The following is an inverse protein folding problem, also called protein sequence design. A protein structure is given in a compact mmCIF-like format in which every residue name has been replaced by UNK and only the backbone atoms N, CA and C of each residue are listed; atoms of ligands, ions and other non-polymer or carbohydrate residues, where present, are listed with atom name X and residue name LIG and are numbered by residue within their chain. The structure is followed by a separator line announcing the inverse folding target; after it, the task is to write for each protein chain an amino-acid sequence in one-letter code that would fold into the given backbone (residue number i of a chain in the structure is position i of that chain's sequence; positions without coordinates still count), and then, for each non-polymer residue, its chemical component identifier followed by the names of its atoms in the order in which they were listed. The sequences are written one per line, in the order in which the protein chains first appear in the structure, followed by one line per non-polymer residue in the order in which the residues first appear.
data_IF_212674525890
#
_entry.id   IF_212674525890
#
_cell.length_a   1.000
_cell.length_b   1.000
_cell.length_c   1.000
_cell.angle_alpha   90.00
_cell.angle_beta   90.00
_cell.angle_gamma   90.00
#
_symmetry.space_group_name_H-M   'P 1'
#
loop_
_entity.id
_entity.type
_entity.pdbx_description
1 polymer ?
#
# COMPACT_ATOMS: atom_id res chain seq x y z
N UNK A 1 35.99 -64.03 -53.76
CA UNK A 1 37.18 -63.25 -54.11
C UNK A 1 37.03 -62.96 -55.61
N UNK A 2 35.53 -61.44 -55.60
CA UNK A 2 35.16 -61.07 -56.62
C UNK A 2 33.42 -60.62 -56.34
N UNK A 3 33.37 -59.67 -55.30
CA UNK A 3 32.74 -59.47 -54.13
C UNK A 3 33.17 -57.91 -53.61
N UNK A 4 34.25 -57.77 -52.94
CA UNK A 4 34.92 -56.46 -52.02
C UNK A 4 36.12 -55.80 -52.87
N UNK A 5 36.08 -55.85 -54.10
CA UNK A 5 36.59 -54.64 -55.27
C UNK A 5 36.19 -53.96 -55.65
N UNK A 6 34.43 -54.29 -55.55
CA UNK A 6 33.59 -53.67 -56.59
C UNK A 6 33.06 -52.53 -55.72
N UNK A 7 32.89 -52.58 -54.50
CA UNK A 7 32.66 -51.61 -53.30
C UNK A 7 33.55 -50.75 -52.95
N UNK A 8 34.73 -50.87 -53.29
CA UNK A 8 35.55 -49.68 -53.15
C UNK A 8 35.70 -48.80 -54.11
N UNK A 9 35.43 -48.74 -55.37
CA UNK A 9 35.59 -47.84 -56.16
C UNK A 9 34.17 -46.82 -56.44
N UNK A 10 33.27 -47.87 -55.64
CA UNK A 10 31.85 -46.39 -56.33
C UNK A 10 31.70 -45.89 -54.84
N UNK A 11 32.31 -46.35 -53.81
CA UNK A 11 32.02 -45.18 -52.45
C UNK A 11 33.29 -43.69 -52.54
N UNK A 12 34.80 -44.07 -53.37
CA UNK A 12 35.21 -42.69 -53.89
C UNK A 12 34.42 -42.09 -54.85
N UNK A 13 33.58 -42.35 -55.72
CA UNK A 13 33.05 -41.34 -57.33
C UNK A 13 31.85 -40.35 -56.59
N UNK A 14 30.82 -41.51 -55.51
CA UNK A 14 30.24 -40.85 -54.61
C UNK A 14 30.43 -39.92 -53.88
N UNK A 15 32.19 -39.46 -52.74
CA UNK A 15 31.97 -38.52 -51.97
C UNK A 15 32.90 -37.52 -52.75
N UNK A 16 32.96 -37.69 -54.32
CA UNK A 16 33.78 -36.88 -54.99
C UNK A 16 33.18 -35.61 -55.36
N UNK A 17 31.60 -36.44 -55.56
CA UNK A 17 29.98 -35.73 -56.17
C UNK A 17 29.52 -34.88 -55.23
N UNK A 18 29.44 -35.33 -53.87
CA UNK A 18 28.96 -34.78 -52.66
C UNK A 18 29.81 -33.84 -52.84
N UNK A 19 31.13 -33.94 -52.61
CA UNK A 19 31.86 -32.22 -51.93
C UNK A 19 32.05 -31.35 -53.13
N UNK A 20 31.68 -31.65 -54.33
CA UNK A 20 31.30 -31.34 -55.95
C UNK A 20 29.86 -30.02 -55.39
N UNK A 21 28.91 -30.92 -54.82
CA UNK A 21 27.67 -30.32 -54.95
C UNK A 21 28.01 -29.10 -53.92
N UNK A 22 28.56 -29.68 -52.63
CA UNK A 22 28.80 -28.30 -51.34
C UNK A 22 29.29 -27.35 -51.97
N UNK A 23 30.88 -27.24 -52.57
CA UNK A 23 30.99 -26.65 -53.55
C UNK A 23 30.33 -25.17 -54.34
N UNK A 24 29.58 -26.30 -54.88
CA UNK A 24 29.05 -25.22 -56.07
C UNK A 24 27.78 -24.50 -55.89
N UNK A 25 27.34 -25.37 -54.57
CA UNK A 25 25.75 -24.72 -53.81
C UNK A 25 26.39 -23.28 -52.91
N UNK A 26 28.03 -22.99 -52.29
CA UNK A 26 28.77 -22.14 -51.76
C UNK A 26 29.44 -20.97 -52.39
N UNK A 27 29.28 -21.09 -53.82
CA UNK A 27 29.52 -20.18 -54.42
C UNK A 27 28.78 -19.43 -55.84
N UNK A 28 27.26 -19.66 -55.42
CA UNK A 28 26.28 -18.94 -56.14
C UNK A 28 25.63 -17.87 -55.48
N UNK A 29 25.77 -17.89 -54.28
CA UNK A 29 25.18 -16.68 -53.49
C UNK A 29 25.87 -15.09 -52.93
N UNK A 30 27.03 -15.12 -53.83
CA UNK A 30 27.89 -14.04 -53.88
C UNK A 30 27.89 -13.34 -55.25
N UNK A 31 27.74 -12.50 -55.41
CA UNK A 31 27.72 -11.18 -56.26
C UNK A 31 27.15 -11.38 -57.49
N UNK A 32 25.60 -10.42 -57.94
CA UNK A 32 26.07 -9.54 -59.25
C UNK A 32 24.49 -9.03 -58.64
N UNK A 33 24.62 -7.58 -58.20
CA UNK A 33 24.56 -6.24 -58.85
C UNK A 33 23.02 -6.17 -59.70
N UNK A 34 22.29 -5.21 -59.52
CA UNK A 34 22.59 -3.61 -59.33
C UNK A 34 21.91 -2.74 -58.49
N UNK A 35 22.47 -1.27 -58.67
CA UNK A 35 22.10 -0.65 -57.67
C UNK A 35 21.17 0.03 -58.16
N UNK A 36 20.17 0.29 -57.74
CA UNK A 36 19.17 1.63 -57.75
C UNK A 36 19.94 1.93 -56.57
N UNK A 37 19.83 3.59 -56.81
CA UNK A 37 20.19 4.38 -55.59
C UNK A 37 18.77 4.92 -55.13
N UNK A 38 18.34 4.38 -53.98
CA UNK A 38 17.57 5.36 -52.96
C UNK A 38 18.49 5.94 -51.92
N UNK A 39 18.47 6.65 -51.92
CA UNK A 39 19.29 8.16 -50.86
C UNK A 39 18.51 7.55 -49.19
N UNK A 40 19.20 5.96 -48.68
CA UNK A 40 18.82 6.23 -47.04
C UNK A 40 19.74 6.92 -46.82
N UNK A 41 19.51 7.99 -46.19
CA UNK A 41 20.20 9.47 -45.42
C UNK A 41 20.38 8.33 -44.31
N UNK A 42 21.56 8.21 -43.93
CA UNK A 42 22.16 8.08 -42.32
C UNK A 42 21.21 9.24 -41.44
N UNK A 43 20.31 9.22 -40.71
CA UNK A 43 20.12 9.85 -39.51
C UNK A 43 20.75 8.30 -38.17
N UNK A 44 21.61 8.69 -38.33
CA UNK A 44 22.35 8.47 -37.03
C UNK A 44 21.44 8.93 -35.78
N UNK A 45 20.39 8.35 -36.02
CA UNK A 45 19.42 9.11 -34.28
C UNK A 45 20.05 8.52 -33.39
N UNK A 46 20.59 9.71 -32.25
CA UNK A 46 20.85 9.43 -31.08
C UNK A 46 19.43 9.31 -30.92
N UNK A 47 19.32 8.03 -30.31
CA UNK A 47 18.13 8.42 -29.21
C UNK A 47 17.79 9.33 -28.20
N UNK A 48 17.88 10.37 -28.49
CA UNK A 48 17.45 11.67 -27.74
C UNK A 48 16.47 11.02 -26.66
N UNK A 49 16.81 11.09 -25.46
CA UNK A 49 16.22 10.12 -24.06
C UNK A 49 15.43 11.67 -23.83
N UNK A 50 14.22 11.42 -24.78
CA UNK A 50 13.18 12.27 -24.52
C UNK A 50 12.01 12.26 -25.11
N UNK A 51 11.04 11.05 -25.04
CA UNK A 51 10.31 10.68 -25.32
C UNK A 51 9.75 10.63 -23.51
N UNK A 52 9.47 12.00 -22.87
CA UNK A 52 8.66 11.77 -22.13
C UNK A 52 7.26 11.08 -22.93
N UNK A 53 7.04 10.21 -22.24
CA UNK A 53 5.96 8.97 -21.91
C UNK A 53 4.72 10.32 -21.19
N UNK A 54 4.24 10.79 -21.90
CA UNK A 54 3.12 11.70 -21.50
C UNK A 54 2.40 10.26 -20.48
N UNK A 55 2.51 10.60 -19.05
CA UNK A 55 1.22 9.75 -18.43
C UNK A 55 -0.11 10.44 -18.52
N UNK A 56 -0.42 9.88 -19.26
CA UNK A 56 -1.80 10.71 -19.03
C UNK A 56 -2.67 10.38 -17.60
N UNK A 57 -2.27 11.18 -16.98
CA UNK A 57 -3.32 10.96 -15.52
C UNK A 57 -4.51 10.72 -15.84
N UNK A 58 -5.21 9.67 -15.76
CA UNK A 58 -6.77 9.32 -16.26
C UNK A 58 -7.48 10.47 -15.76
N UNK A 59 -8.25 11.17 -16.20
CA UNK A 59 -8.77 12.66 -15.81
C UNK A 59 -10.20 11.63 -15.80
N UNK A 60 -11.11 12.09 -14.59
CA UNK A 60 -12.31 11.40 -14.45
C UNK A 60 -13.14 12.60 -15.21
N UNK A 61 -13.86 11.98 -15.93
CA UNK A 61 -14.88 12.97 -16.55
C UNK A 61 -15.77 13.79 -16.24
N UNK A 62 -16.18 14.96 -16.42
CA UNK A 62 -17.53 15.76 -15.77
C UNK A 62 -19.01 15.30 -16.19
N UNK A 63 -18.98 14.01 -16.07
CA UNK A 63 -20.43 12.94 -16.30
C UNK A 63 -21.32 13.90 -15.15
N UNK A 64 -22.48 13.93 -15.68
CA UNK A 64 -23.59 14.54 -14.56
C UNK A 64 -22.89 15.86 -13.95
N UNK A 65 -21.83 16.79 -14.17
CA UNK A 65 -21.33 17.63 -12.80
C UNK A 65 -22.90 17.92 -11.85
N UNK A 66 -22.18 17.90 -10.37
CA UNK A 66 -22.83 17.94 -9.77
C UNK A 66 -22.80 19.62 -9.31
N UNK A 67 -23.77 20.65 -9.33
CA UNK A 67 -23.63 22.12 -9.00
C UNK A 67 -22.72 22.08 -7.32
N UNK A 68 -22.03 23.09 -7.30
CA UNK A 68 -21.43 23.13 -6.54
C UNK A 68 -22.21 23.91 -4.91
N UNK A 69 -21.45 24.80 -4.03
CA UNK A 69 -22.41 24.78 -2.81
C UNK A 69 -23.00 23.27 -2.07
N UNK A 70 -24.26 23.53 -1.60
CA UNK A 70 -24.83 22.51 -0.30
C UNK A 70 -25.41 21.34 -1.51
N UNK A 71 -25.03 20.12 -0.69
CA UNK A 71 -25.47 19.16 -0.86
C UNK A 71 -26.48 18.15 -0.01
N UNK A 72 -26.98 17.00 0.28
CA UNK A 72 -27.40 16.32 0.88
C UNK A 72 -27.89 15.48 0.61
N UNK A 73 -28.62 14.03 0.81
CA UNK A 73 -29.35 13.36 0.28
C UNK A 73 -28.65 12.12 -0.81
N UNK A 74 -29.76 12.10 -1.81
CA UNK A 74 -29.39 11.05 -2.70
C UNK A 74 -28.50 11.83 -3.65
N UNK A 75 -27.82 11.10 -4.12
CA UNK A 75 -26.51 12.16 -4.62
C UNK A 75 -25.77 10.99 -5.89
N UNK A 76 -25.57 11.58 -7.22
CA UNK A 76 -25.08 11.27 -8.55
C UNK A 76 -24.19 12.48 -9.40
N UNK A 77 -22.92 11.47 -10.20
CA UNK A 77 -22.26 12.38 -10.52
C UNK A 77 -20.91 13.02 -10.38
N UNK A 78 -20.19 14.24 -10.78
CA UNK A 78 -18.79 14.87 -10.61
C UNK A 78 -19.05 15.97 -9.68
N UNK A 79 -18.04 15.65 -9.04
CA UNK A 79 -17.97 17.49 -8.23
C UNK A 79 -16.61 17.62 -9.31
N UNK A 80 -16.70 18.21 -9.55
CA UNK A 80 -15.85 19.45 -10.74
C UNK A 80 -14.82 20.49 -9.92
N UNK A 81 -13.39 20.20 -10.73
CA UNK A 81 -12.17 20.82 -10.39
C UNK A 81 -12.21 22.15 -9.89
N UNK A 82 -11.52 22.82 -9.24
CA UNK A 82 -11.32 24.04 -8.14
C UNK A 82 -12.62 23.92 -7.34
N UNK A 83 -13.40 23.70 -7.14
CA UNK A 83 -14.66 23.97 -6.80
C UNK A 83 -14.90 23.32 -4.92
N UNK A 84 -15.74 24.29 -4.58
CA UNK A 84 -16.25 23.77 -2.99
C UNK A 84 -17.44 23.66 -2.97
N UNK A 85 -17.82 22.30 -2.27
CA UNK A 85 -19.06 21.51 -1.88
C UNK A 85 -19.53 21.27 -0.35
N UNK A 86 -19.95 21.52 0.36
CA UNK A 86 -20.41 21.73 1.74
C UNK A 86 -21.89 20.50 1.77
N UNK A 87 -21.57 18.95 2.60
CA UNK A 87 -22.27 18.27 2.83
C UNK A 87 -23.03 18.65 3.89
N UNK A 88 -24.18 19.05 4.32
CA UNK A 88 -25.21 19.91 4.94
C UNK A 88 -25.71 18.52 5.94
N UNK A 89 -25.79 17.55 5.84
CA UNK A 89 -27.12 15.90 6.20
C UNK A 89 -26.38 14.75 4.63
N UNK A 90 -26.14 14.26 5.54
CA UNK A 90 -25.84 12.57 5.35
C UNK A 90 -26.19 12.28 3.63
N UNK A 91 -25.26 12.20 3.15
CA UNK A 91 -25.02 11.03 1.28
C UNK A 91 -25.34 10.17 1.31
N UNK A 92 -26.09 9.83 -0.09
CA UNK A 92 -26.29 8.24 -0.50
C UNK A 92 -25.48 8.07 -1.86
N UNK A 93 -25.17 7.19 -2.51
CA UNK A 93 -25.05 7.33 -3.78
C UNK A 93 -25.39 5.69 -3.94
N UNK A 94 -26.62 5.58 -4.73
CA UNK A 94 -27.43 4.73 -4.57
C UNK A 94 -26.61 3.46 -5.72
N UNK A 95 -27.20 2.11 -5.66
CA UNK A 95 -26.68 1.14 -6.36
C UNK A 95 -27.53 1.75 -7.87
N UNK A 96 -26.02 1.47 -8.52
CA UNK A 96 -25.86 1.74 -10.10
C UNK A 96 -25.67 3.35 -10.26
N UNK A 97 -25.39 4.13 -9.35
CA UNK A 97 -25.19 5.39 -9.33
C UNK A 97 -23.53 5.51 -9.39
N UNK A 98 -23.14 6.12 -9.19
CA UNK A 98 -21.72 7.05 -9.01
C UNK A 98 -21.35 8.43 -8.70
N UNK A 99 -20.74 8.43 -7.58
CA UNK A 99 -20.22 9.31 -6.91
C UNK A 99 -18.89 9.76 -7.48
N UNK A 100 -18.81 10.50 -8.01
CA UNK A 100 -17.22 10.87 -9.08
C UNK A 100 -16.42 11.64 -8.58
N UNK A 101 -15.11 12.35 -7.76
CA UNK A 101 -14.39 13.65 -8.04
C UNK A 101 -13.28 14.13 -8.66
N UNK A 102 -13.49 14.99 -9.41
CA UNK A 102 -12.15 15.43 -9.73
C UNK A 102 -10.24 15.96 -8.93
N UNK A 103 -9.72 16.41 -9.69
CA UNK A 103 -8.45 16.58 -9.01
C UNK A 103 -9.21 18.20 -8.43
N UNK A 104 -8.13 18.64 -7.20
CA UNK A 104 -8.53 20.44 -7.08
C UNK A 104 -9.85 20.35 -6.55
N UNK A 105 -10.83 19.35 -5.65
CA UNK A 105 -12.29 19.81 -5.41
C UNK A 105 -12.28 19.82 -3.73
N UNK A 106 -12.50 20.84 -3.15
CA UNK A 106 -12.86 20.82 -1.61
C UNK A 106 -13.81 20.18 -1.52
N UNK A 107 -13.95 19.81 -0.27
CA UNK A 107 -15.85 19.03 0.26
C UNK A 107 -15.66 19.36 1.87
N UNK A 108 -16.94 20.29 2.38
CA UNK A 108 -16.69 20.57 3.72
C UNK A 108 -17.85 19.21 3.81
N UNK A 109 -17.61 18.42 5.52
CA UNK A 109 -18.43 17.92 5.86
C UNK A 109 -19.62 18.49 7.35
N UNK A 110 -20.67 18.96 7.46
CA UNK A 110 -21.32 19.61 8.36
C UNK A 110 -22.20 18.32 8.95
N UNK A 111 -22.29 19.02 10.20
CA UNK A 111 -23.54 17.94 10.81
C UNK A 111 -23.44 16.43 10.81
N UNK A 112 -22.09 16.09 11.36
CA UNK A 112 -22.20 14.70 11.79
C UNK A 112 -22.05 13.57 10.50
N UNK A 113 -22.38 14.87 9.32
CA UNK A 113 -22.39 13.62 8.20
C UNK A 113 -21.84 12.88 8.00
N UNK A 114 -22.41 11.21 7.63
CA UNK A 114 -21.19 10.41 6.85
C UNK A 114 -21.69 10.66 5.24
N UNK A 115 -21.53 9.85 4.18
CA UNK A 115 -21.21 9.34 2.74
C UNK A 115 -21.32 7.92 2.84
N UNK A 116 -23.08 7.90 2.62
CA UNK A 116 -23.38 5.85 2.23
C UNK A 116 -23.02 5.61 0.85
N UNK A 117 -22.27 4.47 0.69
CA UNK A 117 -21.87 4.68 -0.56
C UNK A 117 -22.79 2.52 -1.03
N UNK A 118 -23.75 2.96 -2.02
CA UNK A 118 -24.16 1.37 -2.12
C UNK A 118 -23.84 1.75 -3.80
N UNK A 119 -23.35 2.41 -4.24
CA UNK A 119 -23.03 2.52 -5.79
C UNK A 119 -21.16 2.64 -5.75
N UNK A 120 -20.78 3.12 -6.60
CA UNK A 120 -19.22 3.52 -6.61
C UNK A 120 -18.83 5.39 -6.41
N UNK A 121 -17.64 4.59 -5.98
CA UNK A 121 -17.30 6.02 -4.98
C UNK A 121 -16.16 5.96 -5.90
N UNK A 122 -15.73 7.14 -6.90
CA UNK A 122 -14.21 7.62 -7.61
C UNK A 122 -13.92 8.92 -7.44
N UNK A 123 -12.84 9.14 -6.26
CA UNK A 123 -12.09 10.10 -6.14
C UNK A 123 -11.02 10.17 -6.90
N UNK A 124 -10.40 10.91 -7.79
CA UNK A 124 -9.26 10.68 -8.64
C UNK A 124 -8.57 12.37 -8.22
N UNK A 125 -7.56 12.48 -7.34
CA UNK A 125 -6.69 13.75 -7.44
C UNK A 125 -5.52 13.29 -7.98
N UNK A 126 -4.93 14.42 -7.98
CA UNK A 126 -3.06 14.10 -8.29
C UNK A 126 -2.43 15.17 -7.38
N UNK A 127 -1.16 14.75 -7.67
CA UNK A 127 -0.23 15.45 -6.28
C UNK A 127 0.32 16.69 -6.15
N UNK A 128 -0.32 17.21 -7.72
CA UNK A 128 -0.09 19.11 -7.39
C UNK A 128 -2.03 19.49 -7.49
N UNK A 129 -2.82 18.59 -7.42
CA UNK A 129 -4.71 19.05 -7.12
C UNK A 129 -5.23 17.76 -6.48
N UNK A 130 -4.38 17.49 -5.03
CA UNK A 130 -5.66 16.79 -4.11
C UNK A 130 -7.06 17.06 -3.90
N UNK A 131 -7.40 15.97 -3.73
CA UNK A 131 -9.31 16.29 -3.18
C UNK A 131 -9.00 16.66 -1.82
N UNK A 132 -9.73 17.40 -1.15
CA UNK A 132 -9.89 17.32 0.29
C UNK A 132 -11.10 17.34 0.89
N UNK A 133 -11.68 15.93 1.23
CA UNK A 133 -12.54 16.03 2.29
C UNK A 133 -12.04 16.34 4.20
N UNK A 134 -13.08 17.11 4.57
CA UNK A 134 -13.12 17.72 6.27
C UNK A 134 -14.34 18.37 6.68
N UNK A 135 -14.55 18.30 7.62
CA UNK A 135 -15.48 19.31 8.02
C UNK A 135 -15.19 20.45 8.37
N UNK A 136 -15.70 21.71 8.76
CA UNK A 136 -15.79 22.59 8.95
C UNK A 136 -14.97 23.06 10.51
N UNK A 137 -15.27 22.45 10.98
CA UNK A 137 -14.33 22.81 12.95
C UNK A 137 -13.28 21.91 12.78
N UNK A 138 -13.00 20.79 11.47
CA UNK A 138 -11.71 20.48 11.55
C UNK A 138 -11.15 19.60 12.67
N UNK A 139 -11.84 19.06 13.82
CA UNK A 139 -11.70 18.58 15.15
C UNK A 139 -12.07 17.35 14.55
N UNK A 140 -11.38 15.89 15.41
CA UNK A 140 -11.40 14.50 15.01
C UNK A 140 -13.23 14.25 15.52
N UNK A 141 -13.14 13.33 14.85
CA UNK A 141 -14.96 13.14 14.92
C UNK A 141 -16.12 14.23 14.58
N UNK A 142 -15.80 14.73 13.76
CA UNK A 142 -16.93 15.75 13.26
C UNK A 142 -17.28 15.32 12.12
N UNK A 143 -17.04 14.42 11.58
CA UNK A 143 -17.80 13.97 10.56
C UNK A 143 -17.78 12.18 10.26
N UNK A 144 -18.86 10.95 9.47
CA UNK A 144 -18.64 9.80 9.71
C UNK A 144 -18.05 9.38 8.98
N UNK A 145 -17.16 10.14 7.84
CA UNK A 145 -16.37 9.01 6.91
C UNK A 145 -17.29 8.42 5.79
N UNK A 146 -16.83 7.64 5.04
CA UNK A 146 -17.58 6.60 3.99
C UNK A 146 -17.75 5.47 4.36
N UNK A 147 -18.92 5.32 3.89
CA UNK A 147 -19.91 3.89 4.62
C UNK A 147 -19.90 3.29 3.42
N UNK A 148 -19.28 1.93 2.95
CA UNK A 148 -19.08 1.39 1.59
C UNK A 148 -19.87 -0.21 1.88
N UNK A 149 -20.67 -0.56 2.82
CA UNK A 149 -21.56 -1.38 3.35
C UNK A 149 -21.94 -2.56 1.99
N UNK A 150 -22.22 -1.69 0.91
CA UNK A 150 -22.81 -2.21 -0.33
C UNK A 150 -22.48 -1.36 -1.38
N UNK A 151 -21.35 -0.76 -1.51
CA UNK A 151 -20.78 0.18 -2.82
C UNK A 151 -20.35 -1.47 -3.19
N UNK A 152 -20.03 -0.95 -4.88
CA UNK A 152 -19.44 -1.54 -6.05
C UNK A 152 -18.47 -1.56 -6.49
N UNK A 153 -17.41 -0.32 -6.04
CA UNK A 153 -16.35 -0.69 -5.88
C UNK A 153 -15.55 1.29 -5.38
N UNK A 154 -14.71 1.06 -4.40
CA UNK A 154 -13.90 2.06 -4.17
C UNK A 154 -12.66 2.71 -4.43
N UNK A 155 -12.79 3.48 -5.06
CA UNK A 155 -11.42 4.27 -5.50
C UNK A 155 -10.90 5.81 -4.55
N UNK A 156 -9.93 5.94 -4.11
CA UNK A 156 -9.39 6.90 -3.51
C UNK A 156 -8.40 7.37 -4.18
N UNK A 157 -7.67 8.27 -4.91
CA UNK A 157 -6.03 8.53 -4.66
C UNK A 157 -6.16 9.98 -4.88
N UNK A 158 -4.87 10.86 -4.21
CA UNK A 158 -4.30 11.56 -3.86
C UNK A 158 -5.33 12.38 -3.17
N UNK A 159 -6.40 12.14 -2.15
CA UNK A 159 -6.82 12.55 -1.77
C UNK A 159 -6.55 12.69 -0.24
N UNK A 160 -7.17 14.07 0.77
CA UNK A 160 -6.94 14.21 2.30
C UNK A 160 -8.35 13.59 2.57
N UNK A 161 -8.66 12.77 3.86
CA UNK A 161 -9.44 12.38 4.77
C UNK A 161 -9.15 13.04 5.65
N UNK A 162 -9.70 13.83 6.33
CA UNK A 162 -9.44 14.44 7.56
C UNK A 162 -10.52 14.15 8.41
N UNK A 163 -10.15 14.23 9.91
CA UNK A 163 -11.10 14.52 11.41
C UNK A 163 -12.19 13.40 11.17
N UNK A 164 -12.08 12.36 10.55
CA UNK A 164 -13.03 11.54 10.44
C UNK A 164 -13.97 11.26 12.11
N UNK A 165 -15.06 9.95 11.75
CA UNK A 165 -14.82 8.97 12.74
C UNK A 165 -16.04 9.91 14.20
N UNK A 166 -16.94 10.54 13.51
CA UNK A 166 -17.58 10.84 14.25
C UNK A 166 -18.87 9.82 14.84
N UNK A 167 -19.97 9.86 15.75
CA UNK A 167 -19.85 9.00 16.14
C UNK A 167 -21.85 8.55 15.37
N UNK A 168 -21.33 7.17 15.86
CA UNK A 168 -23.14 6.55 14.69
C UNK A 168 -24.42 6.81 16.17
N UNK A 169 -25.68 5.90 15.46
CA UNK A 169 -26.72 6.39 16.36
C UNK A 169 -26.20 5.83 18.09
N UNK A 170 -25.26 4.61 17.94
CA UNK A 170 -25.06 3.90 19.25
C UNK A 170 -23.74 4.77 20.27
N UNK A 171 -23.21 6.21 19.19
CA UNK A 171 -22.35 6.82 19.98
C UNK A 171 -20.71 5.93 20.09
N UNK A 172 -20.98 5.05 19.30
CA UNK A 172 -19.52 4.29 18.74
C UNK A 172 -19.04 5.01 17.39
N UNK A 173 -17.61 5.19 17.63
CA UNK A 173 -16.78 6.14 16.48
C UNK A 173 -17.00 5.33 15.30
N UNK A 174 -17.54 5.68 14.15
CA UNK A 174 -17.62 4.95 12.81
C UNK A 174 -16.40 5.24 12.31
N UNK A 175 -15.92 4.15 10.92
CA UNK A 175 -14.76 4.26 10.38
C UNK A 175 -14.46 5.27 9.40
N UNK A 176 -13.89 5.91 8.99
CA UNK A 176 -13.49 6.65 8.38
C UNK A 176 -13.58 5.98 6.68
N UNK A 177 -13.06 4.96 6.28
CA UNK A 177 -13.34 4.32 5.22
C UNK A 177 -13.70 2.66 5.57
N UNK A 178 -15.13 2.38 5.40
CA UNK A 178 -15.39 1.00 6.07
C UNK A 178 -16.26 0.01 4.74
N UNK A 179 -15.80 -0.47 4.42
CA UNK A 179 -16.20 -1.52 3.42
C UNK A 179 -16.56 -3.14 3.73
N UNK A 180 -17.09 -2.95 3.53
CA UNK A 180 -18.41 -4.72 4.08
C UNK A 180 -18.75 -5.28 3.10
N UNK A 181 -17.97 -5.34 1.84
CA UNK A 181 -18.46 -6.04 0.51
C UNK A 181 -17.22 -6.77 0.23
N UNK A 182 -17.94 -7.83 -0.87
CA UNK A 182 -16.52 -8.26 -1.64
C UNK A 182 -16.51 -7.89 -3.09
N UNK A 183 -15.64 -6.64 -3.00
CA UNK A 183 -15.79 -5.10 -4.14
C UNK A 183 -13.70 -5.18 -3.96
N UNK A 184 -13.80 -4.51 -5.27
CA UNK A 184 -12.37 -3.76 -5.56
C UNK A 184 -12.34 -2.70 -4.87
N UNK A 185 -11.15 -2.70 -4.15
CA UNK A 185 -11.24 -1.28 -3.51
C UNK A 185 -9.46 -1.05 -3.94
N UNK A 186 -9.08 0.57 -4.02
CA UNK A 186 -7.76 0.57 -4.89
C UNK A 186 -7.84 2.46 -4.02
N UNK A 187 -6.81 2.00 -2.56
CA UNK A 187 -6.70 3.32 -1.76
C UNK A 187 -5.32 3.75 -2.26
N UNK A 188 -5.04 4.63 -2.85
CA UNK A 188 -3.68 5.35 -3.09
C UNK A 188 -3.66 6.57 -3.14
N UNK A 189 -1.79 6.99 -2.85
CA UNK A 189 -1.42 8.23 -2.53
C UNK A 189 -2.00 9.27 -1.77
N UNK A 190 -2.91 9.06 -0.79
CA UNK A 190 -3.64 9.60 0.11
C UNK A 190 -3.31 9.60 1.53
N UNK A 191 -3.83 10.63 1.47
CA UNK A 191 -3.54 10.73 3.39
C UNK A 191 -5.18 10.59 4.41
N UNK A 192 -4.96 10.07 5.15
CA UNK A 192 -5.58 10.20 6.25
C UNK A 192 -5.27 10.19 7.78
N UNK A 193 -5.59 11.29 8.76
CA UNK A 193 -5.21 11.88 9.49
C UNK A 193 -6.37 12.24 10.60
N UNK A 194 -6.24 12.04 11.70
CA UNK A 194 -6.70 12.57 13.02
C UNK A 194 -8.14 11.98 12.87
N UNK A 195 -8.38 10.48 12.47
CA UNK A 195 -9.82 10.03 12.63
C UNK A 195 -9.96 9.55 14.01
N UNK A 196 -11.08 9.06 14.79
CA UNK A 196 -11.11 8.27 15.89
C UNK A 196 -11.45 6.79 16.37
N UNK A 197 -11.50 6.04 14.93
CA UNK A 197 -11.35 4.99 14.95
C UNK A 197 -10.91 4.69 14.01
N UNK A 198 -11.09 3.02 13.38
CA UNK A 198 -10.40 2.65 12.10
C UNK A 198 -10.39 3.43 10.90
N UNK A 199 -8.73 3.60 10.47
CA UNK A 199 -9.08 4.61 8.92
C UNK A 199 -9.49 4.16 7.91
N UNK A 200 -8.73 2.59 7.80
CA UNK A 200 -8.84 1.62 6.45
C UNK A 200 -9.46 0.49 6.85
N UNK A 201 -11.15 0.54 7.38
CA UNK A 201 -11.65 -0.91 7.63
C UNK A 201 -12.26 -1.88 6.59
N UNK A 202 -11.17 -2.65 5.86
CA UNK A 202 -12.38 -3.47 4.52
C UNK A 202 -12.73 -4.76 5.27
N UNK A 203 -13.61 -5.32 4.82
CA UNK A 203 -14.14 -7.13 5.41
C UNK A 203 -14.87 -7.40 3.89
N UNK A 204 -15.41 -8.71 4.51
CA UNK A 204 -15.94 -9.63 3.51
C UNK A 204 -15.74 -9.65 2.12
N UNK A 205 -14.42 -10.42 1.68
CA UNK A 205 -14.45 -10.51 0.39
C UNK A 205 -13.59 -9.85 0.10
N UNK A 206 -13.24 -8.20 0.27
CA UNK A 206 -12.90 -7.16 -0.14
C UNK A 206 -11.23 -7.68 -0.87
N UNK A 207 -11.22 -6.99 -2.25
CA UNK A 207 -9.92 -6.92 -2.92
C UNK A 207 -8.91 -5.97 -2.87
N UNK A 208 -7.93 -5.51 -2.53
CA UNK A 208 -7.38 -4.16 -1.58
C UNK A 208 -6.48 -4.11 -2.42
N UNK A 209 -6.05 -2.98 -3.19
CA UNK A 209 -4.76 -2.13 -2.85
C UNK A 209 -4.38 -0.48 -2.27
N UNK A 210 -4.24 -0.65 -1.05
CA UNK A 210 -3.53 0.29 -0.10
C UNK A 210 -2.25 0.51 0.01
N UNK A 211 -1.87 1.26 -1.06
CA UNK A 211 -0.71 1.77 -1.31
C UNK A 211 0.02 3.03 -1.49
N UNK A 212 1.28 3.57 -0.65
CA UNK A 212 1.58 4.51 -0.95
C UNK A 212 0.99 5.65 -0.22
N UNK A 213 0.05 5.48 0.83
CA UNK A 213 -1.05 6.05 1.98
C UNK A 213 0.00 6.89 2.92
N UNK A 214 -0.55 7.77 3.51
CA UNK A 214 0.31 8.38 4.80
C UNK A 214 -1.23 8.56 5.96
N UNK A 215 -0.73 7.68 7.03
CA UNK A 215 -1.54 7.57 7.96
C UNK A 215 -1.29 8.29 8.98
N UNK A 216 -1.55 9.48 9.35
CA UNK A 216 -1.30 9.69 10.89
C UNK A 216 -2.13 10.02 11.88
N UNK A 217 -1.49 9.94 13.23
CA UNK A 217 -1.88 10.61 14.51
C UNK A 217 -3.61 9.96 14.21
N UNK A 218 -4.06 9.10 14.64
CA UNK A 218 -5.63 8.38 14.26
C UNK A 218 -5.78 7.68 15.14
N UNK A 219 -7.01 7.41 15.86
CA UNK A 219 -7.54 6.32 16.62
C UNK A 219 -7.68 7.32 18.20
N UNK A 220 -8.47 7.27 18.97
CA UNK A 220 -8.81 7.60 20.30
C UNK A 220 -7.99 7.04 21.42
N UNK A 221 -9.02 6.12 21.70
CA UNK A 221 -8.78 5.18 22.64
C UNK A 221 -8.33 3.54 21.77
N UNK A 222 -9.03 2.82 20.96
CA UNK A 222 -8.73 2.37 20.16
C UNK A 222 -8.78 2.54 18.55
N UNK A 223 -8.64 1.83 17.03
CA UNK A 223 -8.56 2.02 16.11
C UNK A 223 -7.29 1.54 15.53
N UNK A 224 -7.43 1.34 14.36
CA UNK A 224 -6.39 0.50 13.44
C UNK A 224 -6.28 1.31 12.26
N UNK A 225 -4.95 1.32 12.12
CA UNK A 225 -4.65 2.07 10.89
C UNK A 225 -4.85 1.46 9.57
N UNK A 226 -5.10 0.42 9.20
CA UNK A 226 -5.48 -0.67 8.08
C UNK A 226 -6.03 -2.42 8.86
N UNK A 227 -7.46 -1.80 9.11
CA UNK A 227 -7.93 -3.56 9.72
C UNK A 227 -8.71 -4.17 8.68
N UNK A 228 -7.83 -5.36 8.28
CA UNK A 228 -8.32 -6.05 7.17
C UNK A 228 -9.29 -7.55 7.65
N UNK A 229 -10.07 -7.93 7.65
CA UNK A 229 -11.24 -8.94 7.82
C UNK A 229 -12.05 -10.17 6.66
N UNK A 230 -11.98 -11.02 7.21
CA UNK A 230 -13.35 -11.99 6.80
C UNK A 230 -12.94 -12.07 5.55
N UNK A 231 -11.77 -12.56 5.08
CA UNK A 231 -11.47 -12.91 3.44
C UNK A 231 -11.09 -11.73 2.90
N UNK A 232 -10.37 -10.78 3.59
CA UNK A 232 -10.03 -9.85 2.21
C UNK A 232 -8.57 -10.10 1.62
N UNK A 233 -8.43 -10.09 0.68
CA UNK A 233 -7.17 -10.10 -0.59
C UNK A 233 -6.38 -8.76 -1.19
N UNK A 234 -5.27 -8.79 -1.60
CA UNK A 234 -4.86 -7.94 -1.84
C UNK A 234 -3.28 -7.64 -1.47
N UNK A 235 -2.87 -6.17 -1.74
CA UNK A 235 -1.76 -5.83 -1.38
C UNK A 235 -1.84 -4.31 -0.47
N UNK A 236 -1.33 -4.47 0.66
CA UNK A 236 -0.55 -2.77 1.34
C UNK A 236 0.47 -2.59 1.48
N UNK A 237 1.27 -1.81 0.74
CA UNK A 237 2.80 -1.38 0.86
C UNK A 237 2.76 0.29 0.18
N UNK A 238 3.90 0.11 1.17
CA UNK A 238 5.04 2.06 0.69
C UNK A 238 4.27 2.65 1.47
N UNK A 239 2.62 2.09 2.62
CA UNK A 239 1.74 3.22 3.53
C UNK A 239 3.61 3.52 4.41
N UNK A 240 3.14 5.11 5.19
CA UNK A 240 3.46 5.39 6.14
C UNK A 240 2.75 5.60 7.15
N UNK A 241 3.29 5.13 8.67
CA UNK A 241 1.87 4.86 9.36
C UNK A 241 2.15 5.47 10.69
N UNK A 242 1.86 6.53 11.14
CA UNK A 242 2.42 6.90 12.36
C UNK A 242 1.58 7.03 13.68
N UNK A 243 2.21 6.84 14.48
CA UNK A 243 1.39 7.23 16.02
C UNK A 243 -0.34 6.54 16.16
N UNK A 244 -0.37 5.67 15.65
CA UNK A 244 -1.73 5.17 15.34
C UNK A 244 -2.39 4.53 16.93
N UNK A 245 -3.32 4.32 17.77
CA UNK A 245 -4.10 4.12 18.26
C UNK A 245 -3.71 2.76 18.88
N UNK A 246 -3.92 1.62 17.93
CA UNK A 246 -4.16 0.68 17.29
C UNK A 246 -2.78 -0.02 16.77
N UNK A 247 -3.06 -1.30 16.09
CA UNK A 247 -2.21 -1.71 15.32
C UNK A 247 -1.94 -0.99 13.97
N UNK A 248 -0.66 -1.02 12.72
CA UNK A 248 -0.46 -0.24 11.52
C UNK A 248 -1.50 -0.98 10.85
N UNK A 249 -1.23 -2.09 11.04
CA UNK A 249 -1.62 -3.41 9.45
C UNK A 249 -2.21 -4.31 10.40
N UNK A 250 -3.32 -4.77 10.29
CA UNK A 250 -4.27 -6.03 11.01
C UNK A 250 -4.37 -6.93 10.44
N UNK A 251 -4.70 -7.98 10.25
CA UNK A 251 -5.50 -9.43 9.52
C UNK A 251 -5.44 -10.54 10.11
N UNK A 252 -6.86 -10.26 10.38
CA UNK A 252 -7.73 -11.49 10.62
C UNK A 252 -8.73 -12.41 9.79
N UNK A 253 -9.48 -12.98 9.73
CA UNK A 253 -10.27 -13.56 9.03
C UNK A 253 -11.58 -13.23 9.63
N UNK A 254 -11.78 -14.34 10.63
CA UNK A 254 -13.69 -14.58 11.26
C UNK A 254 -13.19 -15.87 11.70
N UNK A 255 -13.73 -15.95 13.13
CA UNK A 255 -14.12 -17.39 13.94
C UNK A 255 -15.65 -17.41 13.61
N UNK A 256 -16.56 -17.10 12.85
CA UNK A 256 -17.64 -17.44 12.36
C UNK A 256 -17.64 -17.79 11.04
N UNK A 257 -16.91 -16.92 9.94
CA UNK A 257 -16.73 -17.30 8.68
C UNK A 257 -15.14 -17.42 8.05
N UNK A 258 -15.01 -18.57 8.93
CA UNK A 258 -13.53 -19.17 8.70
C UNK A 258 -12.78 -18.86 6.83
N UNK A 259 -13.95 -19.17 6.20
CA UNK A 259 -13.52 -19.31 4.18
C UNK A 259 -14.42 -18.44 3.93
N UNK A 260 -13.62 -17.43 2.86
CA UNK A 260 -12.06 -17.38 2.26
C UNK A 260 -11.55 -16.91 3.74
N UNK A 261 -10.04 -17.57 3.46
CA UNK A 261 -9.44 -16.78 4.39
C UNK A 261 -8.66 -15.24 4.25
N UNK A 262 -8.39 -14.36 5.01
CA UNK A 262 -7.76 -13.32 4.91
C UNK A 262 -6.64 -13.40 4.15
N UNK A 263 -5.64 -12.70 2.93
CA UNK A 263 -4.98 -13.37 2.60
C UNK A 263 -4.16 -12.14 2.00
N UNK A 264 -3.18 -11.58 2.75
CA UNK A 264 -2.72 -10.43 1.86
C UNK A 264 -1.15 -10.37 1.83
N UNK A 265 -0.55 -9.50 0.91
CA UNK A 265 1.10 -9.02 0.92
C UNK A 265 1.49 -7.82 1.87
N UNK A 266 1.86 -7.59 2.68
CA UNK A 266 2.16 -6.39 3.59
C UNK A 266 3.77 -6.15 3.43
N UNK A 267 3.91 -5.36 2.87
CA UNK A 267 5.43 -5.15 2.37
C UNK A 267 6.11 -3.47 2.45
N UNK A 268 7.31 -3.31 2.30
CA UNK A 268 7.72 -2.03 2.15
C UNK A 268 6.69 -0.70 3.13
N UNK A 269 6.40 -1.14 4.00
CA UNK A 269 5.92 0.06 5.10
C UNK A 269 6.10 0.50 6.01
N UNK A 270 6.43 1.62 6.07
CA UNK A 270 7.01 2.39 7.05
C UNK A 270 5.65 2.42 8.55
N UNK A 271 6.26 1.59 9.61
CA UNK A 271 5.15 1.68 10.43
C UNK A 271 6.04 1.79 11.81
N UNK A 272 5.79 3.29 12.43
CA UNK A 272 5.65 3.86 13.71
C UNK A 272 5.13 4.37 14.39
N UNK A 273 5.38 4.33 16.03
CA UNK A 273 4.85 4.63 16.80
C UNK A 273 3.48 4.05 17.31
N UNK A 274 3.27 3.38 16.61
CA UNK A 274 1.89 2.70 16.53
C UNK A 274 1.37 1.76 18.24
N UNK A 275 0.09 1.70 18.44
CA UNK A 275 -0.24 0.67 19.46
C UNK A 275 -0.22 1.48 20.71
N UNK A 276 0.48 2.77 21.10
CA UNK A 276 0.59 3.06 22.47
C UNK A 276 -0.65 4.12 23.08
N UNK A 277 -1.75 3.96 22.44
CA UNK A 277 -3.05 4.86 23.19
C UNK A 277 -3.98 3.74 24.41
N UNK A 278 -3.94 2.45 23.66
CA UNK A 278 -4.19 0.94 23.97
C UNK A 278 -3.65 1.10 24.99
N UNK A 279 -1.73 1.18 24.65
CA UNK A 279 -0.83 0.22 25.80
C UNK A 279 -1.88 -1.05 26.29
N UNK A 280 -0.84 -1.13 27.08
CA UNK A 280 -0.85 -2.97 27.94
C UNK A 280 -2.02 -3.10 27.63
N UNK A 281 -3.11 -2.50 27.83
CA UNK A 281 -4.33 -3.27 27.48
C UNK A 281 -4.93 -4.11 26.52
N UNK A 282 -4.38 -3.49 25.47
CA UNK A 282 -4.79 -3.82 24.40
C UNK A 282 -3.50 -3.67 23.15
N UNK A 283 -2.35 -4.32 23.43
CA UNK A 283 -0.82 -3.65 22.53
C UNK A 283 -1.62 -3.80 21.18
N UNK A 284 -1.08 -2.15 20.64
CA UNK A 284 -1.00 -1.90 18.95
C UNK A 284 -0.20 -3.16 18.44
N UNK A 285 0.15 -3.61 17.33
CA UNK A 285 1.09 -3.91 16.55
C UNK A 285 1.86 -2.88 15.11
N UNK A 286 2.86 -3.10 14.61
CA UNK A 286 3.33 -2.45 13.39
C UNK A 286 2.27 -3.34 12.79
N UNK A 287 3.15 -4.44 13.18
CA UNK A 287 2.02 -5.79 11.90
C UNK A 287 1.49 -7.04 12.72
N UNK A 288 0.06 -7.16 12.80
CA UNK A 288 -0.69 -8.77 13.58
C UNK A 288 -1.38 -8.90 12.52
N UNK A 289 -1.14 -10.32 12.50
CA UNK A 289 -1.66 -11.73 12.04
C UNK A 289 -2.12 -12.84 12.70
N UNK A 290 -3.62 -12.32 13.43
CA UNK A 290 -4.78 -13.58 13.61
C UNK A 290 -5.75 -14.61 13.10
N UNK A 291 -6.91 -14.96 14.15
CA UNK A 291 -7.82 -15.46 13.34
C UNK A 291 -7.90 -16.36 11.77
N UNK A 292 -7.01 -16.90 11.66
CA UNK A 292 -7.06 -18.03 10.61
C UNK A 292 -6.91 -17.25 9.46
N UNK A 293 -5.86 -15.61 9.30
CA UNK A 293 -5.73 -15.14 8.35
C UNK A 293 -4.25 -15.25 8.12
N UNK A 294 -3.61 -14.94 6.71
CA UNK A 294 -2.24 -15.33 6.40
C UNK A 294 -1.49 -14.32 5.53
N UNK A 295 -0.26 -14.11 5.54
CA UNK A 295 -0.03 -12.74 4.52
C UNK A 295 1.64 -13.06 4.61
N UNK A 296 2.47 -12.29 3.06
CA UNK A 296 3.42 -12.09 3.06
C UNK A 296 3.77 -10.94 3.65
N UNK A 297 4.93 -10.96 4.78
CA UNK A 297 5.39 -9.69 5.90
C UNK A 297 6.52 -9.52 5.33
N UNK A 298 7.23 -8.66 4.49
CA UNK A 298 8.98 -8.37 4.21
C UNK A 298 9.02 -6.53 3.89
N UNK A 299 9.93 -6.96 4.33
CA UNK A 299 10.88 -5.31 4.26
C UNK A 299 9.72 -4.11 4.29
N UNK A 300 9.42 -4.38 5.55
CA UNK A 300 8.61 -3.30 6.54
C UNK A 300 9.83 -2.28 7.71
N UNK A 301 9.40 -1.34 7.80
CA UNK A 301 10.42 -0.66 9.04
C UNK A 301 9.38 -0.54 9.85
N UNK A 302 9.90 -1.39 11.14
CA UNK A 302 8.84 -1.41 12.33
C UNK A 302 9.89 -0.53 13.16
N UNK A 303 8.95 0.94 14.15
CA UNK A 303 9.72 1.61 14.76
C UNK A 303 9.48 1.66 16.28
N UNK A 304 9.51 1.81 16.86
CA UNK A 304 9.54 2.37 18.25
C UNK A 304 7.49 1.76 18.42
N UNK A 305 7.26 0.63 17.44
CA UNK A 305 5.57 0.11 18.09
C UNK A 305 5.35 -0.50 19.46
N UNK A 306 4.07 -0.33 20.03
CA UNK A 306 4.18 -1.27 21.58
C UNK A 306 4.68 -2.32 21.26
N UNK A 307 4.23 -3.43 20.49
CA UNK A 307 4.79 -4.13 19.42
C UNK A 307 5.28 -4.79 17.95
N UNK A 308 5.75 -5.11 17.48
CA UNK A 308 6.20 -5.25 16.41
C UNK A 308 5.59 -6.16 15.19
N UNK A 309 6.24 -7.26 15.15
CA UNK A 309 5.09 -8.27 13.91
C UNK A 309 4.96 -9.22 14.96
N UNK A 310 3.51 -9.15 15.26
CA UNK A 310 3.03 -10.88 15.71
C UNK A 310 2.39 -11.66 14.95
N UNK A 311 2.54 -12.86 15.05
CA UNK A 311 1.54 -13.99 14.51
C UNK A 311 1.09 -14.56 15.66
N UNK A 312 -0.08 -14.30 16.22
CA UNK A 312 -1.05 -14.81 17.22
C UNK A 312 -1.14 -16.20 16.30
N UNK A 313 -1.38 -17.14 17.90
CA UNK A 313 -1.14 -18.92 17.82
C UNK A 313 -2.83 -18.97 16.70
N UNK A 314 -3.75 -18.24 16.65
CA UNK A 314 -4.90 -18.88 15.76
C UNK A 314 -4.73 -18.30 14.61
N UNK A 315 -3.71 -17.51 13.78
CA UNK A 315 -2.97 -17.28 12.93
C UNK A 315 -3.10 -18.80 12.05
N UNK A 316 -3.80 -19.04 10.43
CA UNK A 316 -2.44 -19.69 10.11
C UNK A 316 -0.85 -19.51 9.75
N UNK A 317 -0.77 -20.40 10.58
CA UNK A 317 1.07 -20.63 10.93
C UNK A 317 1.67 -22.09 10.41
N UNK A 318 0.84 -21.98 9.05
CA UNK A 318 1.88 -23.03 7.87
C UNK A 318 2.98 -22.09 7.17
N UNK A 319 3.85 -23.00 7.30
CA UNK A 319 4.99 -22.58 6.32
C UNK A 319 4.85 -22.54 5.35
N UNK A 320 3.86 -22.46 4.36
CA UNK A 320 3.42 -22.35 3.02
C UNK A 320 2.40 -21.06 2.97
N UNK A 321 1.92 -20.89 3.96
CA UNK A 321 0.98 -20.01 3.91
C UNK A 321 1.05 -18.24 4.71
N UNK A 322 2.25 -18.75 5.59
CA UNK A 322 2.55 -17.07 5.70
C UNK A 322 4.06 -17.14 5.68
N UNK A 323 4.71 -16.32 5.29
CA UNK A 323 5.76 -16.39 5.26
C UNK A 323 6.39 -14.32 5.73
N UNK A 324 7.60 -14.32 6.26
CA UNK A 324 7.70 -12.85 6.51
C UNK A 324 9.73 -13.18 6.59
N UNK A 325 9.83 -11.77 6.72
CA UNK A 325 11.49 -11.65 6.97
C UNK A 325 11.63 -9.88 6.37
N UNK A 326 13.09 -9.97 5.96
CA UNK A 326 13.75 -8.50 5.90
C UNK A 326 13.08 -7.46 6.59
N UNK A 327 12.46 -7.66 7.60
CA UNK A 327 11.75 -6.41 8.05
C UNK A 327 12.80 -5.60 9.16
N UNK A 328 12.82 -4.42 9.44
CA UNK A 328 13.70 -3.59 10.12
C UNK A 328 12.96 -3.03 11.13
N UNK A 329 13.49 -3.82 12.57
CA UNK A 329 13.46 -3.32 13.45
C UNK A 329 14.09 -2.45 14.94
N UNK A 330 13.61 -1.62 14.90
CA UNK A 330 14.63 0.01 15.53
C UNK A 330 13.48 0.29 16.38
N UNK A 331 14.63 0.52 17.75
CA UNK A 331 13.32 1.29 18.64
C UNK A 331 14.65 2.36 19.48
N UNK A 332 14.12 3.88 19.44
CA UNK A 332 15.11 5.18 19.15
C UNK A 332 15.36 5.20 20.98
N UNK A 333 15.00 4.28 21.46
CA UNK A 333 14.76 4.53 23.04
C UNK A 333 14.57 3.17 23.53
N UNK A 334 15.21 2.46 24.57
CA UNK A 334 15.43 1.26 25.30
C UNK A 334 13.90 1.17 25.62
N UNK A 335 13.52 1.94 26.68
CA UNK A 335 12.07 1.99 27.64
C UNK A 335 11.57 2.92 27.22
N UNK A 336 10.00 2.51 27.47
CA UNK A 336 9.21 4.13 27.32
C UNK A 336 8.10 3.39 28.46
N UNK A 337 7.59 4.46 29.24
CA UNK A 337 6.77 4.22 30.17
C UNK A 337 4.91 4.33 29.75
N UNK A 338 5.03 3.39 29.58
CA UNK A 338 3.32 3.32 29.31
C UNK A 338 2.58 3.73 30.85
N UNK A 339 1.38 4.73 30.69
CA UNK A 339 0.61 5.85 31.64
C UNK A 339 -0.87 5.43 30.91
N UNK A 340 -1.24 4.53 30.15
CA UNK A 340 -2.47 4.38 29.72
C UNK A 340 -3.02 2.94 30.68
N UNK A 341 -4.61 3.29 30.18
CA UNK A 341 -5.33 2.20 31.47
C UNK A 341 -4.77 1.91 33.21
N UNK A 342 -4.62 3.29 33.30
CA UNK A 342 -4.08 3.38 34.74
C UNK A 342 -2.73 2.05 35.48
N UNK A 343 -2.05 1.64 34.05
CA UNK A 343 -0.47 0.76 34.60
C UNK A 343 0.28 1.60 34.26
N UNK A 344 1.08 1.89 35.25
CA UNK A 344 2.58 2.44 35.37
C UNK A 344 3.53 1.46 34.63
N UNK A 345 3.73 1.00 33.74
CA UNK A 345 3.97 -0.16 32.89
C UNK A 345 5.61 0.71 32.62
N UNK A 346 6.44 0.41 32.90
CA UNK A 346 7.61 0.46 31.44
C UNK A 346 8.14 -0.85 31.05
N UNK A 347 7.86 -0.23 29.35
CA UNK A 347 7.93 -0.91 28.45
C UNK A 347 9.29 -1.06 27.81
N UNK A 348 9.98 -2.06 27.81
CA UNK A 348 11.02 -2.53 26.70
C UNK A 348 10.83 -2.85 25.41
N UNK A 349 11.09 -1.56 24.84
CA UNK A 349 10.23 -1.65 23.25
C UNK A 349 11.08 -3.07 22.36
N UNK A 350 12.44 -3.34 22.50
CA UNK A 350 12.89 -4.02 22.16
C UNK A 350 12.83 -5.72 22.32
N UNK A 351 12.19 -6.00 23.33
CA UNK A 351 11.69 -6.96 23.78
C UNK A 351 10.28 -7.89 23.12
N UNK A 352 9.62 -6.38 22.67
CA UNK A 352 8.28 -6.65 21.66
C UNK A 352 8.62 -6.57 20.49
N UNK A 353 9.84 -6.61 20.10
CA UNK A 353 9.58 -6.40 18.01
C UNK A 353 9.22 -7.54 17.64
N UNK A 354 9.29 -9.05 18.20
CA UNK A 354 8.62 -10.46 18.25
C UNK A 354 7.98 -10.62 19.78
N UNK A 355 6.62 -10.17 20.15
CA UNK A 355 6.00 -10.95 21.17
C UNK A 355 6.67 -11.92 21.88
N UNK A 356 6.45 -12.12 22.71
CA UNK A 356 6.98 -13.50 23.68
C UNK A 356 5.13 -14.66 23.25
N UNK A 357 3.99 -14.15 23.13
CA UNK A 357 2.92 -15.10 23.22
C UNK A 357 2.69 -15.33 22.23
N UNK A 358 3.15 -14.17 20.93
CA UNK A 358 3.24 -14.83 19.63
C UNK A 358 4.03 -15.74 19.15
N UNK A 359 3.86 -16.30 18.07
CA UNK A 359 4.46 -17.76 17.03
C UNK A 359 5.35 -17.08 16.00
N UNK A 360 5.60 -16.23 16.30
CA UNK A 360 6.40 -15.39 15.42
C UNK A 360 7.61 -15.33 15.80
N UNK A 361 8.64 -15.35 15.21
CA UNK A 361 10.00 -15.19 15.80
C UNK A 361 10.92 -14.47 14.86
N UNK A 362 12.37 -14.19 15.38
CA UNK A 362 12.99 -13.52 14.54
C UNK A 362 13.60 -14.27 13.29
N UNK A 363 13.89 -13.95 12.15
CA UNK A 363 14.11 -14.50 10.84
C UNK A 363 15.98 -13.76 10.56
N UNK A 364 16.53 -14.95 10.11
CA UNK A 364 18.37 -14.18 9.76
C UNK A 364 18.43 -13.32 8.70
N UNK A 365 17.02 -12.67 8.13
CA UNK A 365 17.17 -11.90 6.92
C UNK A 365 16.66 -10.95 7.40
N UNK A 366 16.23 -10.25 8.66
CA UNK A 366 16.01 -9.28 9.38
C UNK A 366 16.91 -8.46 9.54
N UNK A 367 16.45 -7.21 10.04
CA UNK A 367 17.24 -6.45 10.47
C UNK A 367 17.23 -5.61 12.12
N UNK A 368 17.23 -6.04 12.81
CA UNK A 368 17.42 -6.04 14.52
C UNK A 368 18.09 -5.55 15.00
N UNK A 369 17.75 -3.74 15.53
CA UNK A 369 18.36 -3.44 16.57
C UNK A 369 18.96 -3.90 17.83
N UNK A 370 20.09 -3.82 18.48
CA UNK A 370 20.07 -4.25 19.73
C UNK A 370 20.55 -3.29 20.52
N UNK A 371 20.71 -1.83 20.46
CA UNK A 371 21.01 -0.54 21.11
C UNK A 371 20.21 0.49 20.39
N UNK A 372 20.31 1.41 21.09
CA UNK A 372 20.00 2.95 20.67
C UNK A 372 21.25 2.81 19.30
N UNK A 373 21.08 3.63 18.49
CA UNK A 373 21.67 3.79 17.36
C UNK A 373 22.03 2.44 16.31
N UNK A 374 21.93 1.33 16.73
CA UNK A 374 22.34 0.25 15.73
C UNK A 374 21.26 -0.20 15.35
N UNK A 375 21.33 0.29 13.65
CA UNK A 375 20.10 0.04 12.57
C UNK A 375 18.91 0.75 12.60
N UNK A 376 19.56 2.44 13.07
CA UNK A 376 18.51 3.15 13.05
C UNK A 376 18.63 3.30 11.15
N UNK A 377 16.91 3.39 11.11
CA UNK A 377 16.98 3.76 9.35
C UNK A 377 17.06 5.13 9.32
N UNK A 378 17.61 5.88 10.25
CA UNK A 378 18.28 6.96 9.57
C UNK A 378 16.86 8.45 8.25
N UNK A 379 16.47 8.41 9.19
CA UNK A 379 15.06 8.63 8.52
C UNK A 379 15.39 10.74 8.60
N UNK A 380 15.29 11.38 7.76
CA UNK A 380 15.24 12.94 7.55
C UNK A 380 15.31 13.39 8.75
N UNK A 381 13.22 13.06 9.34
CA UNK A 381 13.32 13.46 10.85
C UNK A 381 12.33 12.88 11.00
N UNK A 382 12.77 12.72 12.63
CA UNK A 382 11.90 12.10 13.43
C UNK A 382 12.13 13.19 15.05
N UNK A 383 11.00 13.24 15.36
CA UNK A 383 10.50 14.18 16.67
C UNK A 383 11.18 13.49 18.26
N UNK A 384 11.47 12.06 18.04
CA UNK A 384 11.67 11.73 19.21
C UNK A 384 10.77 11.22 20.06
N UNK A 385 9.30 11.33 19.80
CA UNK A 385 7.95 10.77 20.94
C UNK A 385 7.81 9.47 20.30
N UNK A 386 7.52 8.46 20.98
CA UNK A 386 7.10 7.58 20.78
C UNK A 386 5.88 6.94 20.91
N UNK A 387 4.83 7.93 21.88
CA UNK A 387 3.20 8.29 21.80
C UNK A 387 2.86 9.50 21.80
N UNK A 388 2.07 9.50 21.06
CA UNK A 388 1.31 10.59 20.69
C UNK A 388 0.09 11.01 21.01
N UNK A 389 -0.60 11.88 21.58
CA UNK A 389 -2.19 11.80 21.42
C UNK A 389 -3.00 11.81 20.19
N UNK A 390 -4.26 11.22 20.03
CA UNK A 390 -5.26 11.63 18.79
C UNK A 390 -4.90 12.96 18.28
N UNK A 391 -4.57 13.18 16.90
CA UNK A 391 -4.34 14.07 15.44
C UNK A 391 -3.90 15.16 16.17
N UNK A 392 -2.37 15.45 17.33
CA UNK A 392 -0.95 15.70 17.67
C UNK A 392 -0.71 15.57 15.43
N UNK A 393 -0.29 17.54 15.86
CA UNK A 393 0.76 17.81 14.30
C UNK A 393 2.30 17.00 14.54
N UNK A 394 2.98 16.40 12.89
CA UNK A 394 3.98 16.16 13.06
C UNK A 394 4.26 16.86 12.23
N UNK A 395 5.84 16.63 12.16
CA UNK A 395 6.96 17.55 11.25
C UNK A 395 8.00 16.07 10.95
N UNK A 396 7.73 15.03 11.37
CA UNK A 396 8.47 14.00 11.13
C UNK A 396 8.22 13.66 9.42
N UNK A 397 9.74 12.99 9.23
CA UNK A 397 9.64 13.00 7.71
C UNK A 397 10.75 11.55 7.79
N UNK A 398 10.31 10.73 7.11
CA UNK A 398 10.49 8.99 7.02
C UNK A 398 11.39 8.82 5.82
N UNK A 399 11.61 9.67 4.96
CA UNK A 399 12.71 9.50 3.98
C UNK A 399 13.99 9.29 4.12
N UNK A 400 14.23 7.79 4.43
CA UNK A 400 15.53 7.37 4.41
C UNK A 400 16.52 8.21 3.55
N UNK A 401 17.90 8.75 5.00
CA UNK A 401 18.97 9.25 4.41
C UNK A 401 20.28 8.46 3.92
N UNK A 402 21.33 8.84 3.10
CA UNK A 402 22.38 8.28 3.11
C UNK A 402 22.69 7.02 3.32
N UNK A 403 23.39 6.09 3.43
CA UNK A 403 24.26 5.34 4.66
C UNK A 403 22.74 4.42 5.16
N UNK A 404 21.74 5.14 5.25
CA UNK A 404 20.36 4.01 5.86
C UNK A 404 20.89 2.56 6.07
N UNK A 405 20.45 1.52 7.01
CA UNK A 405 20.85 0.21 7.13
C UNK A 405 19.55 -0.29 6.00
N UNK A 406 18.30 0.56 5.98
CA UNK A 406 17.47 -0.25 5.22
C UNK A 406 17.85 0.02 3.54
N UNK A 407 18.34 1.31 3.07
CA UNK A 407 18.99 0.66 1.29
C UNK A 407 19.52 -0.30 1.43
N UNK A 408 19.12 -1.25 0.00
CA UNK A 408 19.87 -2.34 -0.42
C UNK A 408 19.63 -3.44 0.12
N UNK A 409 18.94 -3.45 1.52
CA UNK A 409 18.55 -4.86 2.02
C UNK A 409 17.01 -5.40 2.09
N UNK A 410 16.63 -4.80 1.05
CA UNK A 410 14.97 -5.48 0.98
C UNK A 410 15.18 -6.99 0.23
N UNK A 411 14.35 -7.58 0.06
CA UNK A 411 13.70 -8.69 -0.06
C UNK A 411 13.19 -8.27 -1.77
N UNK A 412 14.11 -8.63 -2.65
CA UNK A 412 14.27 -8.46 -3.98
C UNK A 412 13.04 -8.29 -5.05
N UNK A 413 12.36 -9.23 -4.36
CA UNK A 413 11.37 -9.80 -4.99
C UNK A 413 10.12 -8.67 -4.68
N UNK A 414 10.13 -7.62 -4.01
CA UNK A 414 9.30 -6.45 -3.66
C UNK A 414 10.27 -5.47 -3.97
N UNK A 415 11.16 -4.96 -3.26
CA UNK A 415 12.14 -3.90 -3.64
C UNK A 415 13.39 -3.90 -3.26
N UNK A 416 14.47 -3.55 -3.61
CA UNK A 416 15.68 -3.74 -2.96
C UNK A 416 15.99 -2.99 -1.29
N UNK A 417 15.15 -1.91 -1.37
CA UNK A 417 14.98 -1.41 -0.03
C UNK A 417 13.97 -1.89 0.81
N UNK A 418 14.62 -1.08 2.47
CA UNK A 418 12.90 -1.82 3.34
C UNK A 418 12.44 -0.09 3.44
N UNK A 419 10.97 -0.20 3.74
CA UNK A 419 10.60 0.71 4.01
C UNK A 419 9.57 1.52 2.72
N UNK A 420 9.03 2.20 3.21
CA UNK A 420 8.36 3.20 2.09
C UNK A 420 8.72 3.80 1.23
N UNK A 421 9.56 4.56 1.41
CA UNK A 421 10.07 5.72 0.20
C UNK A 421 11.61 4.74 0.40
N UNK A 422 11.28 4.41 -0.84
CA UNK A 422 12.94 3.42 -1.49
C UNK A 422 13.71 4.38 -2.91
N UNK A 423 14.56 4.22 -3.21
CA UNK A 423 15.54 4.72 -4.27
C UNK A 423 15.34 3.96 -5.31
N UNK A 424 13.74 3.52 -5.64
CA UNK A 424 13.64 2.57 -6.95
C UNK A 424 13.04 3.69 -7.63
N UNK A 425 13.70 4.08 -9.19
CA UNK A 425 13.32 4.73 -10.33
C UNK A 425 11.75 4.53 -10.45
N UNK A 426 10.92 3.92 -10.24
CA UNK A 426 9.84 3.17 -10.59
C UNK A 426 9.21 4.00 -9.57
N UNK A 427 8.33 5.31 -9.68
CA UNK A 427 7.40 5.86 -8.76
C UNK A 427 5.93 4.80 -8.31
N UNK A 428 5.59 4.16 -8.90
CA UNK A 428 4.86 3.26 -8.33
C UNK A 428 5.54 2.31 -7.06
N UNK A 429 6.31 1.90 -6.88
CA UNK A 429 7.57 1.17 -5.68
C UNK A 429 7.97 2.33 -4.66
N UNK A 430 7.62 3.46 -4.53
CA UNK A 430 7.85 4.56 -3.50
C UNK A 430 6.99 5.54 -2.83
N UNK A 431 6.40 5.35 -1.90
CA UNK A 431 5.18 6.44 -1.23
C UNK A 431 6.47 7.91 -2.20
N UNK A 432 5.18 8.69 -2.72
CA UNK A 432 5.05 9.88 -3.61
C UNK A 432 4.69 10.89 -2.56
N UNK A 433 5.02 11.35 -1.17
CA UNK A 433 4.65 12.32 -0.55
C UNK A 433 5.88 13.00 -0.21
#
# INVERSE_FOLDING_TARGET
MILQNSISVLDSDIRDKIDNLKKNKMKERLSHLAIVVTIFAFAACSKSSTETTKVIQPTVPASNPISPGNITGFVKGTLTTGNTYTITGDLTVKLGDTLASQQGVTVIVSNDAQINIQGVLLLVGTKDQPISFNSSSKQPGSWGGFQCDSAQSVTIKWTHVDNTGGPDPSASPRKTVFVNAPIPVDIEDSWFTNGQDDLIRCQNGATIKILRNTILCSGSTDGEAINLKSGVTGTVAYNVVYSQAGTGVKLETSSTKPLPQTSVDVYNNTLVCNGWRRGQAEPGRGVSIGLNAKANVYNNIMMNNYQGLEIFQDADTSAADTHYGNNLFYASVDTYQDTTQGGNLAINIRNNFYPGDGVGKPQPTDLISTKVGDKDPLFTAFDGKVATPNGAPTSNDFHLQPGSPALGKGNPTYNNDIGAYTSSADPTKSNQH
#
